data_IF_463911718860
#
_entry.id   IF_463911718860
#
_cell.length_a   1.000
_cell.length_b   1.000
_cell.length_c   1.000
_cell.angle_alpha   90.00
_cell.angle_beta   90.00
_cell.angle_gamma   90.00
#
_symmetry.space_group_name_H-M   'P 1'
#
loop_
_entity.id
_entity.type
_entity.pdbx_description
1 polymer ?
#
# COMPACT_ATOMS: atom_id res chain seq x y z
N UNK A 1 -19.59 9.76 -35.38
CA UNK A 1 -20.20 8.14 -34.63
C UNK A 1 -19.57 8.43 -33.09
N UNK A 2 -18.76 8.64 -32.58
CA UNK A 2 -18.28 9.22 -31.39
C UNK A 2 -19.24 9.83 -30.50
N UNK A 3 -19.95 10.92 -31.28
CA UNK A 3 -20.61 12.11 -30.21
C UNK A 3 -21.91 11.39 -30.34
N UNK A 4 -22.66 10.24 -30.68
CA UNK A 4 -23.49 9.90 -30.01
C UNK A 4 -23.63 8.70 -29.53
N UNK A 5 -22.53 8.24 -29.16
CA UNK A 5 -22.20 7.31 -27.81
C UNK A 5 -21.77 8.43 -26.53
N UNK A 6 -21.33 9.09 -26.57
CA UNK A 6 -21.16 10.44 -25.49
C UNK A 6 -22.77 10.51 -25.07
N UNK A 7 -23.68 10.61 -25.56
CA UNK A 7 -24.67 11.68 -25.81
C UNK A 7 -26.11 10.51 -25.16
N UNK A 8 -25.65 9.57 -25.35
CA UNK A 8 -26.39 7.84 -25.06
C UNK A 8 -26.19 7.54 -23.69
N UNK A 9 -24.84 7.62 -23.40
CA UNK A 9 -24.18 7.12 -22.12
C UNK A 9 -24.71 8.40 -20.90
N UNK A 10 -24.85 9.80 -21.76
CA UNK A 10 -25.49 10.95 -20.84
C UNK A 10 -26.69 10.53 -20.33
N UNK A 11 -27.36 10.11 -21.48
CA UNK A 11 -29.09 9.72 -21.22
C UNK A 11 -29.30 8.40 -20.46
N UNK A 12 -28.27 7.70 -20.39
CA UNK A 12 -28.34 6.62 -19.61
C UNK A 12 -28.35 6.35 -18.36
N UNK A 13 -27.24 7.54 -18.03
CA UNK A 13 -27.12 7.66 -16.59
C UNK A 13 -28.16 9.06 -15.89
N UNK A 14 -29.11 9.73 -16.82
CA UNK A 14 -29.90 10.50 -16.60
C UNK A 14 -31.00 10.16 -16.19
N UNK A 15 -31.26 8.41 -17.16
CA UNK A 15 -32.27 7.53 -16.62
C UNK A 15 -32.35 6.73 -15.72
N UNK A 16 -31.36 6.79 -15.41
CA UNK A 16 -30.92 5.62 -14.19
C UNK A 16 -31.27 6.65 -12.92
N UNK A 17 -30.80 7.80 -12.72
CA UNK A 17 -30.78 8.93 -12.16
C UNK A 17 -32.28 9.47 -11.66
N UNK A 18 -33.20 9.34 -12.70
CA UNK A 18 -34.53 9.59 -12.41
C UNK A 18 -35.27 8.20 -11.96
N UNK A 19 -34.63 7.12 -12.44
CA UNK A 19 -35.45 5.51 -12.14
C UNK A 19 -35.39 5.69 -10.38
N UNK A 20 -33.95 5.70 -10.11
CA UNK A 20 -33.08 5.96 -8.79
C UNK A 20 -34.26 6.95 -8.15
N UNK A 21 -34.65 8.00 -8.35
CA UNK A 21 -35.59 9.23 -7.69
C UNK A 21 -37.00 9.04 -7.53
N UNK A 22 -37.60 7.98 -8.93
CA UNK A 22 -38.97 7.58 -8.91
C UNK A 22 -38.52 6.58 -7.75
N UNK A 23 -37.86 5.53 -7.37
CA UNK A 23 -38.33 4.32 -6.13
C UNK A 23 -37.61 4.87 -4.95
N UNK A 24 -36.56 6.42 -5.37
CA UNK A 24 -36.59 7.05 -3.70
C UNK A 24 -38.25 7.36 -2.98
N UNK A 25 -38.38 7.97 -4.31
CA UNK A 25 -39.71 9.40 -3.76
C UNK A 25 -41.13 8.09 -3.43
N UNK A 26 -41.17 6.82 -3.86
CA UNK A 26 -42.55 6.16 -3.35
C UNK A 26 -41.98 5.51 -2.04
N UNK A 27 -40.58 5.49 -1.72
CA UNK A 27 -40.29 4.95 -0.37
C UNK A 27 -40.65 6.30 0.38
N UNK A 28 -40.50 7.39 -0.14
CA UNK A 28 -40.63 8.66 0.88
C UNK A 28 -42.12 9.15 1.40
N UNK A 29 -42.92 8.56 0.34
CA UNK A 29 -44.56 9.27 0.80
C UNK A 29 -44.85 8.42 2.85
N UNK A 30 -44.28 7.45 3.28
CA UNK A 30 -44.24 6.77 4.27
C UNK A 30 -43.62 7.66 5.60
N UNK A 31 -43.06 8.65 4.91
CA UNK A 31 -42.06 9.08 6.51
C UNK A 31 -41.81 10.65 6.17
N UNK A 32 -43.08 11.37 6.62
CA UNK A 32 -42.91 13.25 7.10
C UNK A 32 -43.39 12.90 8.48
N UNK A 33 -42.22 12.59 9.45
CA UNK A 33 -41.29 13.21 10.36
C UNK A 33 -40.18 12.36 10.76
N UNK A 34 -38.99 13.18 10.68
CA UNK A 34 -37.92 12.90 11.25
C UNK A 34 -36.39 13.42 10.97
N UNK A 35 -35.73 14.14 11.30
CA UNK A 35 -34.53 14.49 11.08
C UNK A 35 -33.67 13.26 10.84
N UNK A 36 -32.97 12.68 10.06
CA UNK A 36 -32.39 11.83 10.24
C UNK A 36 -31.13 11.91 9.95
N UNK A 37 -30.08 11.25 11.52
CA UNK A 37 -28.68 11.30 11.87
C UNK A 37 -28.37 10.57 10.91
N UNK A 38 -27.19 11.22 10.09
CA UNK A 38 -26.53 10.35 9.10
C UNK A 38 -25.58 9.02 9.47
N UNK A 39 -26.27 7.98 10.71
CA UNK A 39 -26.11 7.03 11.30
C UNK A 39 -26.44 5.40 11.02
N UNK A 40 -27.73 5.88 10.58
CA UNK A 40 -28.16 4.31 10.18
C UNK A 40 -28.10 3.76 8.31
N UNK A 41 -27.11 4.45 7.83
CA UNK A 41 -27.08 3.49 6.56
C UNK A 41 -26.18 1.88 6.69
N UNK A 42 -27.07 1.39 6.30
CA UNK A 42 -26.93 -0.51 6.46
C UNK A 42 -25.69 -0.34 7.02
N UNK A 43 -25.97 -1.24 8.70
CA UNK A 43 -24.80 -2.14 9.03
C UNK A 43 -24.09 -3.53 8.15
N UNK A 44 -22.91 -3.31 7.18
CA UNK A 44 -22.53 -4.59 6.95
C UNK A 44 -22.06 -5.33 7.91
N UNK A 45 -22.79 -6.69 7.44
CA UNK A 45 -23.14 -7.86 8.39
C UNK A 45 -21.40 -7.70 8.08
N UNK A 46 -21.03 -7.81 9.51
CA UNK A 46 -19.73 -8.61 9.70
C UNK A 46 -18.52 -7.51 10.16
N UNK A 47 -17.21 -7.84 10.87
CA UNK A 47 -15.66 -6.70 11.67
C UNK A 47 -15.41 -6.52 10.53
N UNK A 48 -15.48 -7.59 9.55
CA UNK A 48 -14.55 -6.97 8.78
C UNK A 48 -14.80 -7.05 7.03
N UNK A 49 -13.80 -6.18 6.83
CA UNK A 49 -13.96 -6.13 4.98
C UNK A 49 -12.47 -6.58 4.17
N UNK A 50 -12.88 -8.38 3.24
CA UNK A 50 -11.77 -8.32 3.24
C UNK A 50 -11.68 -8.39 1.21
N UNK A 51 -10.18 -7.05 0.58
CA UNK A 51 -10.55 -7.20 -0.27
C UNK A 51 -8.98 -7.74 -0.88
N UNK A 52 -9.12 -8.03 -2.45
CA UNK A 52 -8.03 -8.85 -3.28
C UNK A 52 -7.78 -7.21 -4.24
N UNK A 53 -6.62 -6.88 -4.25
CA UNK A 53 -5.93 -5.89 -5.62
C UNK A 53 -5.20 -6.30 -6.27
N UNK A 54 -5.73 -7.08 -7.05
CA UNK A 54 -5.17 -7.57 -9.04
C UNK A 54 -4.87 -6.23 -9.92
N UNK A 55 -3.80 -5.84 -9.54
CA UNK A 55 -3.47 -5.14 -10.69
C UNK A 55 -1.81 -5.89 -10.86
N UNK A 56 -1.60 -5.00 -12.15
CA UNK A 56 0.10 -5.51 -12.71
C UNK A 56 1.24 -4.85 -11.59
N UNK A 57 2.19 -5.89 -11.82
CA UNK A 57 3.31 -5.40 -10.81
C UNK A 57 3.95 -3.88 -10.86
N UNK A 58 3.78 -3.36 -12.17
CA UNK A 58 3.98 -2.28 -12.01
C UNK A 58 3.05 -1.26 -11.86
N UNK A 59 1.77 -1.44 -11.17
CA UNK A 59 0.84 -0.84 -10.65
C UNK A 59 1.02 -0.06 -9.39
N UNK A 60 2.25 -0.73 -8.68
CA UNK A 60 2.56 -0.22 -6.81
C UNK A 60 1.27 0.36 -6.09
N UNK A 61 1.84 1.83 -7.09
CA UNK A 61 1.52 2.84 -6.50
C UNK A 61 -0.67 3.12 -6.46
N UNK A 62 -1.51 2.39 -7.75
CA UNK A 62 -2.80 2.93 -7.69
C UNK A 62 -2.80 1.45 -6.57
N UNK A 63 -2.15 0.26 -6.56
CA UNK A 63 -2.46 -0.75 -5.38
C UNK A 63 -2.87 0.04 -3.92
N UNK A 64 -1.76 0.55 -3.84
CA UNK A 64 -1.45 1.64 -3.08
C UNK A 64 -3.08 2.71 -2.46
N UNK A 65 -3.25 2.68 -3.34
CA UNK A 65 -4.16 4.27 -3.85
C UNK A 65 -5.78 3.36 -3.57
N UNK A 66 -5.88 2.26 -4.24
CA UNK A 66 -7.04 1.30 -3.50
C UNK A 66 -6.93 0.79 -2.39
N UNK A 67 -6.26 0.35 -1.76
CA UNK A 67 -6.15 -0.26 -0.48
C UNK A 67 -6.20 0.92 0.63
N UNK A 68 -5.96 2.14 0.17
CA UNK A 68 -6.23 3.41 1.39
C UNK A 68 -7.62 4.25 0.93
N UNK A 69 -8.52 4.04 -0.25
CA UNK A 69 -9.59 3.88 -0.05
C UNK A 69 -10.46 3.18 0.45
N UNK A 70 -10.07 1.95 -0.10
CA UNK A 70 -11.00 1.13 1.16
C UNK A 70 -10.64 0.97 2.65
N UNK A 71 -9.73 1.61 3.28
CA UNK A 71 -9.15 1.54 4.31
C UNK A 71 -10.13 2.59 5.29
N UNK A 72 -10.00 3.85 4.21
CA UNK A 72 -10.87 5.17 4.50
C UNK A 72 -12.54 4.61 4.55
N UNK A 73 -13.09 3.57 3.79
CA UNK A 73 -14.42 3.11 3.78
C UNK A 73 -14.68 2.45 4.81
N UNK A 74 -13.34 1.47 5.06
CA UNK A 74 -13.71 0.10 6.29
C UNK A 74 -14.18 1.20 8.11
N UNK A 75 -12.70 2.18 7.73
CA UNK A 75 -12.99 2.95 9.23
C UNK A 75 -14.55 4.10 8.91
N UNK A 76 -14.98 4.67 8.20
CA UNK A 76 -15.85 5.28 8.80
C UNK A 76 -17.48 4.46 8.64
N UNK A 77 -17.03 2.88 8.51
CA UNK A 77 -17.93 2.28 8.53
C UNK A 77 -17.98 1.04 10.02
N UNK A 78 -17.13 1.33 10.47
CA UNK A 78 -15.92 0.71 11.36
C UNK A 78 -16.11 -0.96 11.69
N UNK A 79 -15.17 -0.84 10.33
CA UNK A 79 -14.86 -2.15 9.86
C UNK A 79 -13.76 -2.52 9.79
N UNK A 80 -13.10 -3.75 10.35
CA UNK A 80 -11.22 -3.89 9.67
C UNK A 80 -11.29 -4.09 8.65
N UNK A 81 -10.36 -3.90 7.72
CA UNK A 81 -9.94 -3.88 6.18
C UNK A 81 -8.70 -5.00 6.39
N UNK A 82 -9.11 -6.35 5.87
CA UNK A 82 -8.35 -7.49 5.46
C UNK A 82 -7.90 -7.50 4.26
N UNK A 83 -6.56 -7.03 4.34
CA UNK A 83 -6.29 -7.18 2.33
C UNK A 83 -5.58 -8.58 2.11
N UNK A 84 -5.90 -9.16 1.00
CA UNK A 84 -5.34 -10.44 0.87
C UNK A 84 -4.68 -10.28 -0.27
N UNK A 85 -2.77 -10.17 -0.67
CA UNK A 85 -2.57 -10.03 -1.80
C UNK A 85 -2.79 -11.00 -2.94
N UNK A 86 -2.79 -10.75 -4.08
CA UNK A 86 -2.74 -11.44 -5.42
C UNK A 86 -1.52 -11.06 -6.49
N UNK A 87 -1.45 -12.37 -6.95
CA UNK A 87 -0.62 -12.21 -8.16
C UNK A 87 -1.00 -12.67 -9.21
N UNK A 88 0.14 -13.02 -9.95
CA UNK A 88 -0.77 -13.88 -11.26
C UNK A 88 -0.80 -15.54 -11.28
N UNK A 89 -0.40 -15.83 -10.10
CA UNK A 89 -0.14 -17.52 -10.05
C UNK A 89 -1.99 -17.80 -9.05
N UNK A 90 -2.41 -16.50 -8.68
CA UNK A 90 -3.85 -16.47 -7.70
C UNK A 90 -5.00 -16.73 -8.62
N UNK A 91 -5.80 -17.57 -8.35
CA UNK A 91 -7.45 -17.82 -9.42
C UNK A 91 -8.17 -16.43 -8.59
N UNK A 92 -7.57 -15.46 -8.59
CA UNK A 92 -8.44 -14.67 -8.50
C UNK A 92 -10.01 -14.64 -8.29
N UNK A 93 -10.70 -14.64 -8.97
CA UNK A 93 -11.88 -15.25 -9.28
C UNK A 93 -12.54 -16.26 -8.42
N UNK A 94 -11.45 -17.48 -8.14
CA UNK A 94 -11.96 -18.52 -7.37
C UNK A 94 -11.82 -17.70 -5.85
N UNK A 95 -11.40 -16.69 -5.76
CA UNK A 95 -11.31 -15.82 -4.32
C UNK A 95 -13.09 -15.14 -4.25
N UNK A 96 -13.16 -14.67 -4.98
CA UNK A 96 -14.76 -13.85 -4.84
C UNK A 96 -15.52 -15.29 -4.90
N UNK A 97 -15.36 -16.28 -5.80
CA UNK A 97 -16.52 -16.80 -5.72
C UNK A 97 -16.83 -17.99 -4.79
N UNK A 98 -15.74 -18.18 -3.82
CA UNK A 98 -15.92 -18.95 -2.56
C UNK A 98 -15.56 -17.88 -1.63
N UNK A 99 -16.36 -16.51 -1.76
CA UNK A 99 -16.32 -15.75 -0.62
C UNK A 99 -14.77 -15.49 0.29
N UNK A 100 -13.81 -15.93 0.08
CA UNK A 100 -12.39 -15.21 0.53
C UNK A 100 -12.05 -14.30 0.08
N UNK A 101 -12.96 -12.94 -0.97
CA UNK A 101 -12.80 -11.81 -0.67
C UNK A 101 -13.98 -11.57 -1.13
N UNK A 102 -14.20 -9.65 -0.23
CA UNK A 102 -15.60 -9.69 -0.76
C UNK A 102 -15.26 -8.54 -2.02
N UNK A 103 -14.51 -7.75 -1.83
CA UNK A 103 -14.12 -6.37 -3.00
C UNK A 103 -12.79 -7.60 -3.53
N UNK A 104 -13.02 -7.45 -4.89
CA UNK A 104 -12.14 -8.08 -6.05
C UNK A 104 -11.95 -6.61 -6.85
N UNK A 105 -10.45 -5.79 -6.94
CA UNK A 105 -10.08 -4.74 -7.69
C UNK A 105 -9.15 -5.11 -8.89
N UNK A 106 -9.91 -4.82 -10.40
CA UNK A 106 -9.02 -5.76 -11.57
C UNK A 106 -9.16 -4.08 -12.61
N UNK A 107 -8.81 -4.59 -13.40
CA UNK A 107 -8.56 -3.99 -14.49
C UNK A 107 -9.86 -4.75 -15.69
N UNK A 108 -10.62 -4.04 -15.89
CA UNK A 108 -11.93 -4.52 -16.30
C UNK A 108 -11.59 -4.87 -17.90
N UNK A 109 -10.70 -4.00 -18.56
CA UNK A 109 -10.32 -3.71 -20.00
C UNK A 109 -9.09 -5.30 -20.15
N UNK A 110 -8.57 -5.34 -18.87
CA UNK A 110 -7.30 -6.54 -19.21
C UNK A 110 -8.14 -7.56 -18.76
N UNK A 111 -8.86 -7.71 -17.73
CA UNK A 111 -9.16 -9.02 -16.93
C UNK A 111 -10.76 -9.33 -17.45
N UNK A 112 -11.09 -10.19 -17.93
CA UNK A 112 -12.08 -10.39 -18.37
C UNK A 112 -12.80 -11.48 -17.49
N UNK A 113 -14.20 -11.23 -17.44
CA UNK A 113 -14.98 -11.74 -16.77
C UNK A 113 -15.92 -13.40 -17.05
N UNK A 114 -15.04 -14.16 -15.60
CA UNK A 114 -15.53 -15.74 -15.98
C UNK A 114 -17.56 -15.10 -16.18
N UNK A 115 -17.09 -16.70 -17.79
CA UNK A 115 -18.84 -17.17 -18.07
C UNK A 115 -19.70 -17.62 -16.50
N UNK A 116 -18.80 -17.82 -15.38
CA UNK A 116 -19.50 -18.82 -14.46
C UNK A 116 -20.25 -17.33 -13.46
N UNK A 117 -19.80 -16.24 -14.04
CA UNK A 117 -20.21 -14.84 -12.86
C UNK A 117 -21.11 -14.02 -13.96
N UNK A 118 -21.45 -14.11 -14.80
CA UNK A 118 -21.74 -13.37 -15.86
C UNK A 118 -23.48 -12.96 -15.45
N UNK A 119 -23.63 -11.58 -14.60
CA UNK A 119 -25.24 -11.77 -14.32
C UNK A 119 -25.05 -11.67 -12.90
N UNK A 120 -23.77 -11.59 -12.43
CA UNK A 120 -23.50 -12.31 -10.52
C UNK A 120 -23.15 -11.44 -9.90
N UNK A 121 -23.00 -10.49 -10.63
CA UNK A 121 -21.68 -9.59 -9.96
C UNK A 121 -21.95 -8.16 -9.50
N UNK A 122 -21.99 -7.24 -8.41
CA UNK A 122 -21.72 -5.51 -8.72
C UNK A 122 -20.38 -5.57 -9.27
N UNK A 123 -20.39 -4.33 -10.40
CA UNK A 123 -19.30 -3.49 -10.52
C UNK A 123 -19.37 -2.41 -10.37
N UNK A 124 -18.42 -1.21 -9.52
CA UNK A 124 -18.81 -0.05 -9.42
C UNK A 124 -18.25 0.50 -10.67
N UNK A 125 -18.74 1.91 -10.40
CA UNK A 125 -18.18 2.58 -11.42
C UNK A 125 -16.60 3.05 -11.60
N UNK A 126 -15.86 3.35 -12.69
CA UNK A 126 -14.23 3.41 -12.81
C UNK A 126 -13.52 4.09 -11.47
N UNK A 127 -12.90 3.45 -10.76
CA UNK A 127 -12.20 3.92 -9.42
C UNK A 127 -11.12 5.22 -10.34
N UNK A 128 -10.14 4.72 -11.28
CA UNK A 128 -9.47 5.13 -11.82
C UNK A 128 -9.47 5.40 -13.57
N UNK A 129 -8.84 6.38 -13.62
CA UNK A 129 -8.70 6.39 -15.25
C UNK A 129 -7.97 5.48 -15.86
N UNK A 130 -7.62 4.41 -15.87
CA UNK A 130 -7.11 3.10 -16.05
C UNK A 130 -7.91 2.14 -16.17
N UNK A 131 -9.09 2.74 -15.85
CA UNK A 131 -10.40 1.33 -16.17
C UNK A 131 -10.40 0.44 -15.28
N UNK A 132 -9.57 0.70 -14.21
CA UNK A 132 -10.08 -0.23 -12.86
C UNK A 132 -11.27 -0.09 -12.28
N UNK A 133 -12.17 -1.21 -11.82
CA UNK A 133 -12.71 -1.07 -11.42
C UNK A 133 -13.01 -1.91 -9.87
N UNK A 134 -13.93 -2.40 -8.45
CA UNK A 134 -14.04 -2.80 -7.72
C UNK A 134 -15.28 -4.38 -8.46
N UNK A 135 -15.16 -5.42 -7.79
CA UNK A 135 -16.35 -6.37 -8.25
C UNK A 135 -16.80 -7.40 -6.85
N UNK A 136 -17.81 -7.17 -6.59
CA UNK A 136 -18.62 -8.10 -5.61
C UNK A 136 -19.18 -8.93 -6.20
N UNK A 137 -19.70 -9.69 -5.43
CA UNK A 137 -21.02 -11.09 -5.39
C UNK A 137 -22.44 -9.94 -5.10
N UNK A 138 -23.71 -10.64 -6.37
CA UNK A 138 -24.43 -9.89 -5.93
C UNK A 138 -25.30 -10.68 -4.82
N UNK A 139 -24.86 -11.58 -3.91
CA UNK A 139 -25.45 -12.62 -3.29
C UNK A 139 -24.72 -12.23 -1.79
N UNK A 140 -24.08 -11.36 -1.73
CA UNK A 140 -23.27 -11.12 -0.48
C UNK A 140 -22.63 -9.84 -0.57
N UNK A 141 -22.95 -8.52 -1.06
CA UNK A 141 -22.96 -7.65 -1.35
C UNK A 141 -24.48 -6.54 -1.56
N UNK A 142 -25.20 -6.97 -0.25
CA UNK A 142 -26.01 -5.94 -0.31
C UNK A 142 -26.03 -4.70 0.00
N UNK A 143 -24.91 -4.41 0.77
CA UNK A 143 -24.61 -2.79 0.54
C UNK A 143 -23.55 -2.44 -0.36
N UNK A 144 -23.32 -2.37 -1.53
CA UNK A 144 -22.67 -2.32 -2.83
C UNK A 144 -22.99 -0.75 -2.87
N UNK A 145 -24.72 -0.73 -3.23
CA UNK A 145 -25.09 0.71 -3.04
C UNK A 145 -24.33 2.22 -2.04
N UNK A 146 -24.54 1.63 -1.01
CA UNK A 146 -23.93 2.40 0.16
C UNK A 146 -22.11 2.74 -0.41
N UNK A 147 -21.57 1.39 -0.45
CA UNK A 147 -19.69 1.87 -1.03
C UNK A 147 -20.15 2.26 -1.89
N UNK A 148 -21.05 2.90 -3.35
CA UNK A 148 -20.91 3.46 -4.48
C UNK A 148 -21.16 4.85 -3.97
N UNK A 149 -22.14 5.25 -2.93
CA UNK A 149 -22.51 6.37 -2.71
C UNK A 149 -21.57 6.89 -2.09
N UNK A 150 -20.75 6.07 -1.33
CA UNK A 150 -19.74 6.56 -0.08
C UNK A 150 -18.58 7.22 -1.07
N UNK A 151 -18.54 6.34 -1.98
CA UNK A 151 -17.00 6.52 -2.68
C UNK A 151 -17.62 7.94 -4.04
N UNK A 152 -18.52 8.02 -4.09
CA UNK A 152 -18.81 9.23 -5.10
C UNK A 152 -18.59 10.77 -4.06
N UNK A 153 -19.42 10.52 -2.47
CA UNK A 153 -18.73 11.41 -1.61
C UNK A 153 -17.51 11.92 -1.35
N UNK A 154 -16.84 10.66 -0.94
CA UNK A 154 -15.53 11.00 -0.80
C UNK A 154 -14.66 11.16 -1.74
N UNK A 155 -15.16 11.48 -3.29
CA UNK A 155 -14.42 11.92 -4.02
C UNK A 155 -14.62 13.22 -4.51
N UNK A 156 -15.83 13.58 -4.02
CA UNK A 156 -16.17 15.13 -3.98
C UNK A 156 -15.48 16.00 -2.44
N UNK A 157 -15.00 15.19 -1.62
CA UNK A 157 -14.62 15.81 -0.17
C UNK A 157 -12.71 16.84 -0.41
N UNK A 158 -13.29 17.53 0.11
CA UNK A 158 -12.12 18.93 -0.07
C UNK A 158 -10.75 18.60 0.04
N UNK A 159 -10.32 16.91 0.71
CA UNK A 159 -9.13 16.74 1.15
C UNK A 159 -9.02 15.70 0.02
N UNK A 160 -9.78 15.09 -0.89
CA UNK A 160 -10.02 14.08 -2.24
C UNK A 160 -8.58 14.65 -3.04
N UNK A 161 -8.44 15.48 -3.36
CA UNK A 161 -7.12 16.09 -4.17
C UNK A 161 -6.02 15.93 -3.68
N UNK A 162 -5.95 16.21 -2.21
CA UNK A 162 -4.28 15.76 -2.15
C UNK A 162 -4.06 14.29 -1.32
N UNK A 163 -5.10 13.70 -1.11
CA UNK A 163 -5.32 12.01 -0.93
C UNK A 163 -5.02 11.35 -2.32
N UNK A 164 -5.44 11.36 -3.43
CA UNK A 164 -5.00 10.83 -4.71
C UNK A 164 -3.58 12.03 -5.44
N UNK A 165 -3.44 13.29 -5.11
CA UNK A 165 -1.88 13.18 -5.36
C UNK A 165 -0.75 12.76 -4.92
N UNK A 166 -0.71 11.92 -3.24
CA UNK A 166 0.14 11.36 -3.01
C UNK A 166 0.55 9.81 -3.94
N UNK A 167 -0.80 9.51 -4.67
CA UNK A 167 -0.41 7.84 -5.64
C UNK A 167 -0.72 8.17 -6.84
N UNK A 168 -1.24 9.19 -7.81
CA UNK A 168 -1.47 9.62 -9.09
C UNK A 168 -0.92 10.88 -9.09
N UNK A 169 -0.66 10.74 -10.40
CA UNK A 169 0.12 10.06 -10.96
C UNK A 169 1.74 9.27 -10.53
N UNK A 170 1.92 8.14 -10.41
CA UNK A 170 2.81 7.95 -9.80
C UNK A 170 4.47 8.53 -10.42
N UNK A 171 5.30 8.57 -9.02
CA UNK A 171 6.90 9.14 -9.62
C UNK A 171 7.50 8.62 -8.27
N UNK A 172 8.74 8.62 -8.75
CA UNK A 172 9.95 8.09 -7.55
C UNK A 172 10.37 9.10 -6.88
N UNK A 173 10.16 10.43 -7.56
CA UNK A 173 10.22 11.80 -6.42
C UNK A 173 9.47 11.49 -5.07
N UNK A 174 8.22 11.59 -4.85
CA UNK A 174 7.35 11.37 -4.75
C UNK A 174 6.63 10.02 -3.70
N UNK A 175 6.82 9.61 -2.80
CA UNK A 175 6.07 8.62 -2.21
C UNK A 175 4.91 8.78 -1.22
N UNK A 176 4.16 7.93 -1.81
CA UNK A 176 2.50 8.39 -0.99
C UNK A 176 3.10 7.97 0.47
N UNK A 177 3.77 7.75 1.13
CA UNK A 177 4.08 7.22 2.44
C UNK A 177 4.96 8.34 3.17
N UNK A 178 5.11 9.74 2.86
CA UNK A 178 6.12 10.52 3.13
C UNK A 178 5.87 10.93 4.98
N UNK A 179 4.23 10.76 4.75
CA UNK A 179 3.99 11.54 6.22
C UNK A 179 4.22 10.21 7.34
N UNK A 180 4.23 8.67 6.60
CA UNK A 180 4.64 7.81 8.05
C UNK A 180 6.20 7.81 8.04
N UNK A 181 6.32 7.87 7.08
CA UNK A 181 8.37 7.68 7.54
C UNK A 181 8.67 9.28 7.57
N UNK A 182 8.06 10.54 8.02
CA UNK A 182 8.37 11.77 8.77
C UNK A 182 8.37 10.99 9.84
N UNK A 183 7.38 10.56 10.61
CA UNK A 183 6.81 10.45 11.73
C UNK A 183 8.06 9.09 12.34
N UNK A 184 8.24 8.13 11.41
CA UNK A 184 9.32 7.26 12.13
C UNK A 184 10.53 7.69 12.13
N UNK A 185 10.84 8.65 10.97
CA UNK A 185 12.88 9.70 11.01
C UNK A 185 13.15 9.56 12.39
N UNK A 186 12.02 10.75 13.32
CA UNK A 186 12.36 10.83 14.44
C UNK A 186 13.29 10.05 15.51
N UNK A 187 12.54 8.48 15.25
CA UNK A 187 12.90 7.56 16.33
C UNK A 187 14.36 7.12 16.17
N UNK A 188 14.65 7.08 14.91
CA UNK A 188 16.23 6.96 14.70
C UNK A 188 17.20 7.99 14.97
N UNK A 189 16.45 9.28 14.95
CA UNK A 189 17.33 10.48 14.45
C UNK A 189 18.04 10.55 12.89
N UNK A 190 17.26 9.89 12.47
CA UNK A 190 17.78 9.89 10.53
C UNK A 190 16.49 10.95 10.13
N UNK A 191 17.52 11.48 8.90
CA UNK A 191 16.11 12.23 7.57
C UNK A 191 14.89 11.25 7.00
N UNK A 192 14.20 11.91 7.39
CA UNK A 192 12.94 10.89 7.01
C UNK A 192 13.46 10.62 5.19
N UNK A 193 14.09 11.18 4.39
CA UNK A 193 14.10 11.36 3.35
C UNK A 193 15.27 10.08 3.15
N UNK A 194 16.32 9.58 3.53
CA UNK A 194 16.59 8.35 3.87
C UNK A 194 16.13 7.44 4.33
N UNK A 195 14.86 7.23 5.09
CA UNK A 195 14.01 6.21 4.99
C UNK A 195 13.15 6.04 3.97
N UNK A 196 12.82 7.11 2.81
CA UNK A 196 12.11 7.10 1.73
C UNK A 196 13.36 6.53 0.25
N UNK A 197 14.68 6.76 0.27
CA UNK A 197 15.21 5.94 -0.08
C UNK A 197 15.30 4.41 -0.29
N UNK A 198 15.90 4.23 1.42
CA UNK A 198 15.13 3.13 1.46
C UNK A 198 14.12 2.26 0.89
N UNK A 199 13.12 2.74 1.19
CA UNK A 199 11.93 2.21 0.62
C UNK A 199 11.55 1.88 -0.77
N UNK A 200 11.63 3.59 -1.72
CA UNK A 200 12.26 3.10 -3.19
C UNK A 200 13.42 2.05 -3.50
N UNK A 201 14.07 1.70 -3.03
CA UNK A 201 15.24 1.18 -3.29
C UNK A 201 14.50 -0.78 -2.48
N UNK A 202 14.17 -0.61 -1.74
CA UNK A 202 13.71 -2.27 -1.43
C UNK A 202 12.36 -2.67 -2.56
N UNK A 203 11.14 -1.62 -2.37
CA UNK A 203 9.81 -1.67 -2.94
C UNK A 203 9.45 -1.26 -4.16
N UNK A 204 10.04 0.17 -4.64
CA UNK A 204 9.67 1.47 -5.04
C UNK A 204 7.50 2.05 -5.05
N UNK A 205 8.03 1.50 -3.52
CA UNK A 205 6.80 2.01 -3.12
C UNK A 205 5.41 1.17 -2.76
N UNK A 206 5.64 0.28 -3.26
CA UNK A 206 4.78 -1.23 -3.49
C UNK A 206 4.56 -1.81 -2.45
N UNK A 207 3.42 -1.50 -1.29
CA UNK A 207 2.80 -2.12 -0.36
C UNK A 207 2.41 -3.67 -0.60
N UNK A 208 2.71 -4.35 -1.80
CA UNK A 208 2.02 -5.78 -1.95
C UNK A 208 3.48 -5.97 -2.70
N UNK A 209 4.61 -5.45 -2.59
CA UNK A 209 5.20 -6.27 -2.69
C UNK A 209 6.08 -7.50 -2.14
N UNK A 210 6.27 -8.12 -2.64
CA UNK A 210 7.11 -10.05 -2.34
C UNK A 210 8.52 -10.02 -3.44
N UNK A 211 9.32 -10.37 -2.44
CA UNK A 211 10.67 -10.92 -3.35
C UNK A 211 10.88 -12.23 -3.25
N UNK A 212 11.87 -12.99 -4.38
CA UNK A 212 11.83 -14.08 -4.47
C UNK A 212 12.49 -15.02 -2.39
N UNK A 213 12.93 -14.39 -1.92
CA UNK A 213 13.78 -14.88 -0.78
C UNK A 213 12.05 -14.24 0.25
N UNK A 214 10.81 -14.34 0.02
CA UNK A 214 9.81 -13.78 0.40
C UNK A 214 9.98 -12.99 1.74
N UNK A 215 10.58 -11.62 1.17
CA UNK A 215 10.41 -10.25 1.78
C UNK A 215 9.41 -9.82 1.38
N UNK A 216 8.32 -9.11 2.03
CA UNK A 216 7.14 -8.35 2.09
C UNK A 216 7.28 -7.17 2.28
N UNK A 217 5.95 -6.06 2.02
CA UNK A 217 5.68 -4.82 1.96
C UNK A 217 6.49 -3.72 1.23
N UNK A 218 6.40 -2.30 2.16
CA UNK A 218 7.28 -1.16 1.52
C UNK A 218 8.72 -1.40 1.78
N UNK A 219 9.24 -2.09 2.91
CA UNK A 219 10.54 -2.14 3.25
C UNK A 219 11.54 -3.25 3.07
N UNK A 220 10.30 -4.47 2.44
CA UNK A 220 10.67 -5.57 2.35
C UNK A 220 11.57 -6.68 3.48
N UNK A 221 10.44 -6.60 4.71
CA UNK A 221 10.83 -7.27 5.57
C UNK A 221 10.33 -8.72 5.63
N UNK A 222 11.73 -9.49 6.23
CA UNK A 222 11.10 -11.34 5.81
C UNK A 222 10.33 -11.80 7.03
N UNK A 223 9.26 -12.60 6.89
CA UNK A 223 8.49 -13.47 7.57
C UNK A 223 9.05 -13.39 8.95
N UNK A 224 10.37 -13.99 9.10
CA UNK A 224 11.13 -14.31 10.18
C UNK A 224 11.01 -13.07 11.11
N UNK A 225 11.87 -12.22 10.15
CA UNK A 225 11.71 -10.77 11.33
C UNK A 225 10.66 -10.09 11.87
N UNK A 226 9.55 -10.57 10.80
CA UNK A 226 8.26 -10.21 11.44
C UNK A 226 7.40 -10.96 12.79
N UNK A 227 8.06 -12.07 13.11
CA UNK A 227 7.92 -13.00 13.77
C UNK A 227 8.78 -12.13 15.17
N UNK A 228 9.70 -11.95 15.26
CA UNK A 228 10.44 -11.66 15.88
C UNK A 228 10.30 -10.31 16.56
N UNK A 229 9.90 -9.43 15.70
CA UNK A 229 9.42 -7.85 15.88
C UNK A 229 8.29 -7.82 16.32
N UNK A 230 7.15 -8.81 16.12
CA UNK A 230 5.89 -8.83 16.31
C UNK A 230 5.36 -8.38 15.85
N UNK A 231 5.53 -8.21 14.29
CA UNK A 231 4.74 -7.04 13.05
C UNK A 231 3.29 -7.36 12.45
N UNK A 232 2.52 -7.14 13.13
CA UNK A 232 0.93 -7.40 12.92
C UNK A 232 0.89 -7.97 11.58
N UNK A 233 0.93 -6.76 10.57
CA UNK A 233 0.94 -7.16 9.12
C UNK A 233 1.97 -6.12 8.06
N UNK A 234 2.39 -7.42 7.35
CA UNK A 234 3.43 -7.09 6.52
C UNK A 234 2.98 -6.27 5.24
N UNK A 235 1.48 -6.32 4.77
CA UNK A 235 0.82 -5.59 3.83
C UNK A 235 0.82 -4.42 4.25
N UNK A 236 0.14 -4.18 5.54
CA UNK A 236 -0.01 -2.47 5.94
C UNK A 236 1.11 -1.64 6.50
N UNK A 237 0.91 -0.62 5.22
CA UNK A 237 2.25 0.52 5.17
C UNK A 237 2.65 1.02 6.81
N UNK A 238 2.03 0.95 7.39
CA UNK A 238 2.41 1.83 8.26
C UNK A 238 3.13 0.96 9.41
N UNK A 239 2.48 -0.33 9.44
CA UNK A 239 3.20 -1.46 10.46
C UNK A 239 4.68 -1.95 9.20
N UNK A 240 4.51 -2.10 8.34
CA UNK A 240 5.89 -2.10 7.76
C UNK A 240 6.90 -1.52 8.19
N UNK A 241 6.76 0.27 7.57
CA UNK A 241 7.66 1.14 8.16
C UNK A 241 7.74 0.38 9.21
N UNK A 242 6.95 0.85 10.46
CA UNK A 242 7.67 0.71 11.52
C UNK A 242 8.15 -0.49 12.38
N UNK A 243 8.10 -1.37 11.69
CA UNK A 243 8.89 -2.99 11.69
C UNK A 243 10.33 -2.07 11.27
N UNK A 244 10.61 -1.83 10.13
CA UNK A 244 11.79 -1.74 9.60
C UNK A 244 12.95 -0.82 10.50
N UNK A 245 11.97 0.57 10.42
CA UNK A 245 12.17 0.93 11.64
C UNK A 245 13.08 0.68 13.40
N UNK A 246 12.11 -0.52 13.17
CA UNK A 246 12.36 -1.40 14.96
C UNK A 246 13.69 -1.94 14.89
N UNK A 247 13.58 -2.56 13.42
CA UNK A 247 15.06 -3.51 13.45
C UNK A 247 16.03 -2.89 13.12
N UNK A 248 15.96 -1.33 12.33
CA UNK A 248 17.12 -0.64 12.02
C UNK A 248 18.06 -0.05 13.92
N UNK A 249 16.67 -0.04 14.38
CA UNK A 249 16.88 -0.15 15.86
C UNK A 249 17.83 -1.05 16.89
N UNK A 250 17.32 -2.61 16.32
CA UNK A 250 17.70 -3.29 16.74
C UNK A 250 19.66 -3.52 16.57
N UNK A 251 19.44 -3.31 14.91
CA UNK A 251 20.74 -3.32 14.50
C UNK A 251 21.71 -2.44 15.02
N UNK A 252 21.44 -1.64 14.88
CA UNK A 252 22.26 -0.33 15.79
C UNK A 252 22.64 -0.90 17.26
N UNK A 253 21.80 -1.21 18.12
CA UNK A 253 22.04 -2.11 19.40
C UNK A 253 23.00 -3.10 19.47
N UNK A 254 22.68 -4.23 18.75
CA UNK A 254 23.14 -5.36 18.63
C UNK A 254 24.81 -5.18 18.07
N UNK A 255 25.18 -4.16 16.92
CA UNK A 255 26.41 -3.63 16.57
C UNK A 255 27.24 -3.10 17.14
N UNK A 256 26.47 -2.69 18.33
CA UNK A 256 27.25 -1.09 19.10
C UNK A 256 27.80 0.35 18.40
N UNK A 257 26.98 0.41 17.69
CA UNK A 257 26.99 1.60 16.64
C UNK A 257 26.68 3.03 17.18
N UNK A 258 26.35 3.49 18.09
CA UNK A 258 25.95 4.22 19.38
C UNK A 258 27.39 5.15 19.52
N UNK A 259 28.61 4.58 19.30
CA UNK A 259 30.09 5.40 19.13
C UNK A 259 30.44 5.62 18.20
N UNK A 260 30.05 5.37 16.87
CA UNK A 260 30.82 5.78 15.61
C UNK A 260 29.79 7.19 14.86
N UNK A 261 30.31 7.70 14.06
CA UNK A 261 29.75 9.04 13.94
C UNK A 261 28.35 8.50 13.12
N UNK A 262 27.61 9.51 12.70
CA UNK A 262 25.89 8.75 12.11
C UNK A 262 26.17 8.32 10.81
N UNK A 263 27.32 8.99 10.14
CA UNK A 263 27.37 8.05 8.66
C UNK A 263 28.12 7.24 8.65
N UNK A 264 28.55 6.58 9.71
CA UNK A 264 29.52 5.13 9.74
C UNK A 264 28.02 4.33 9.63
N UNK A 265 27.41 4.76 11.43
CA UNK A 265 25.97 3.85 11.57
C UNK A 265 25.07 4.07 11.02
N UNK A 266 24.81 5.21 10.03
CA UNK A 266 23.70 4.40 8.30
C UNK A 266 24.56 3.63 7.74
N UNK A 267 26.02 3.52 7.65
CA UNK A 267 26.44 2.93 6.49
C UNK A 267 26.46 1.41 6.86
N UNK A 268 26.79 1.01 8.19
CA UNK A 268 26.90 -0.70 8.76
C UNK A 268 25.22 -0.82 8.96
N UNK A 269 24.12 0.14 9.44
CA UNK A 269 22.99 -0.50 9.44
C UNK A 269 22.28 -0.56 7.82
N UNK A 270 22.42 -0.23 6.96
CA UNK A 270 22.00 -0.56 5.95
C UNK A 270 22.75 -1.64 5.00
N UNK A 271 24.38 -1.74 5.14
CA UNK A 271 25.01 -3.26 4.85
C UNK A 271 24.02 -4.23 5.32
N UNK A 272 23.88 -4.09 6.59
CA UNK A 272 23.33 -5.15 8.05
C UNK A 272 21.89 -5.88 7.68
N UNK A 273 21.34 -4.52 7.31
CA UNK A 273 20.16 -5.06 6.54
C UNK A 273 19.72 -5.71 5.10
N UNK A 274 20.88 -5.47 4.15
CA UNK A 274 20.63 -5.81 3.00
C UNK A 274 21.36 -7.73 3.22
N UNK A 275 22.22 -7.74 4.04
CA UNK A 275 23.51 -8.80 3.92
C UNK A 275 23.22 -10.16 5.51
N UNK A 276 22.62 -9.46 6.09
CA UNK A 276 21.91 -9.51 7.75
C UNK A 276 23.38 -9.51 8.69
N UNK A 277 23.16 -9.03 9.70
CA UNK A 277 23.57 -8.52 10.71
C UNK A 277 24.95 -9.21 11.25
N UNK A 278 24.71 -10.87 11.18
CA UNK A 278 25.74 -11.73 11.84
C UNK A 278 26.74 -11.30 10.44
N UNK A 279 26.87 -11.30 9.49
CA UNK A 279 27.59 -11.23 8.49
C UNK A 279 28.84 -9.97 8.13
N UNK A 280 27.51 -8.95 8.31
CA UNK A 280 28.61 -7.92 8.47
C UNK A 280 29.19 -7.94 9.99
N UNK A 281 29.03 -8.17 10.84
CA UNK A 281 30.11 -8.28 12.20
C UNK A 281 31.12 -9.24 11.57
N UNK A 282 30.76 -10.16 11.11
CA UNK A 282 32.18 -11.05 10.35
C UNK A 282 33.62 -10.13 9.51
N UNK A 283 32.29 -9.17 8.92
CA UNK A 283 33.17 -8.66 7.22
C UNK A 283 33.95 -7.61 8.49
N UNK A 284 33.91 -7.04 9.67
CA UNK A 284 34.28 -5.79 10.67
C UNK A 284 35.31 -6.97 10.97
N UNK A 285 35.69 -7.92 11.77
CA UNK A 285 36.10 -8.59 12.51
C UNK A 285 37.47 -9.06 11.72
N UNK A 286 37.08 -9.20 10.41
CA UNK A 286 37.89 -9.58 9.34
C UNK A 286 38.91 -8.20 8.61
N UNK A 287 38.15 -6.84 8.65
CA UNK A 287 39.22 -5.89 8.44
C UNK A 287 40.01 -5.54 9.57
N UNK A 288 39.50 -5.97 11.09
CA UNK A 288 40.49 -5.67 12.30
C UNK A 288 41.82 -6.64 12.36
N UNK A 289 41.62 -7.73 12.20
CA UNK A 289 42.24 -8.73 12.00
C UNK A 289 43.40 -8.35 10.86
N UNK A 290 43.03 -7.93 9.79
CA UNK A 290 44.03 -6.92 8.76
C UNK A 290 44.46 -5.74 9.59
N UNK A 291 44.28 -5.16 10.42
CA UNK A 291 44.78 -3.92 11.04
C UNK A 291 44.15 -3.10 10.62
N UNK A 292 42.73 -3.19 10.02
CA UNK A 292 41.88 -1.95 9.76
C UNK A 292 40.73 -1.20 10.53
N UNK A 293 40.52 -0.07 10.84
CA UNK A 293 39.72 0.43 11.32
C UNK A 293 38.06 -0.46 11.54
N UNK A 294 37.32 -1.02 12.38
CA UNK A 294 36.15 -1.92 12.00
C UNK A 294 35.18 -0.71 11.82
N UNK A 295 35.21 0.32 12.21
CA UNK A 295 34.21 1.89 12.96
C UNK A 295 34.18 2.56 11.09
N UNK A 296 35.19 2.25 10.49
CA UNK A 296 35.21 2.89 9.05
C UNK A 296 34.69 2.20 7.83
N UNK A 297 33.91 2.12 7.42
CA UNK A 297 33.11 1.88 6.29
C UNK A 297 34.04 1.86 5.10
N UNK A 298 34.65 2.23 4.83
CA UNK A 298 35.53 2.54 3.96
C UNK A 298 36.57 1.51 3.82
N UNK A 299 36.95 1.21 5.35
CA UNK A 299 37.95 0.31 5.50
C UNK A 299 37.07 -1.32 5.39
N UNK A 300 36.24 -1.36 5.87
CA UNK A 300 35.49 -2.34 5.85
C UNK A 300 34.82 -3.08 4.62
N UNK A 301 33.81 -1.97 3.75
CA UNK A 301 33.18 -2.22 2.68
C UNK A 301 34.04 -3.11 2.00
N UNK A 302 35.68 -3.02 1.60
CA UNK A 302 36.05 -4.00 0.78
C UNK A 302 36.04 -5.63 1.25
N UNK A 303 35.92 -6.26 2.35
CA UNK A 303 35.11 -7.15 3.24
C UNK A 303 34.09 -7.75 2.99
N UNK A 304 32.46 -6.83 2.64
CA UNK A 304 31.32 -6.93 2.43
C UNK A 304 31.03 -7.07 1.03
N UNK A 305 30.08 -8.12 0.77
CA UNK A 305 29.51 -8.24 -0.68
C UNK A 305 29.52 -7.39 -1.80
N UNK A 306 29.95 -6.94 -3.27
CA UNK A 306 30.08 -5.70 -3.96
C UNK A 306 28.12 -5.51 -3.91
N UNK A 307 27.41 -6.36 -3.73
CA UNK A 307 25.55 -6.32 -4.07
C UNK A 307 25.16 -5.30 -2.89
N UNK A 308 25.75 -5.58 -1.42
CA UNK A 308 25.44 -4.59 -0.29
C UNK A 308 26.25 -3.14 -0.49
N UNK A 309 28.11 -3.56 -0.79
CA UNK A 309 27.92 -2.08 -0.91
C UNK A 309 27.42 -1.03 -2.16
N UNK A 310 27.06 -1.71 -3.27
CA UNK A 310 26.58 -1.31 -4.05
C UNK A 310 24.70 -0.66 -3.27
N UNK A 311 24.19 -1.73 -2.80
CA UNK A 311 23.06 -1.31 -2.48
C UNK A 311 22.93 0.33 -1.28
N UNK A 312 24.55 0.26 -0.48
CA UNK A 312 24.38 1.35 0.58
C UNK A 312 24.68 2.71 -0.57
N UNK A 313 25.57 2.11 -1.33
CA UNK A 313 25.98 3.49 -2.45
C UNK A 313 24.63 4.32 -3.27
N UNK A 314 23.66 3.11 -3.71
CA UNK A 314 22.44 3.62 -4.59
C UNK A 314 21.65 4.30 -3.82
N UNK A 315 21.50 4.07 -2.36
CA UNK A 315 20.43 4.59 -1.02
C UNK A 315 21.20 6.27 -0.73
N UNK A 316 22.56 6.34 -0.23
CA UNK A 316 22.88 7.09 -0.73
C UNK A 316 23.09 8.11 -1.82
N UNK A 317 23.42 7.60 -2.76
CA UNK A 317 22.59 8.86 -4.20
C UNK A 317 21.61 8.85 -3.94
N UNK A 318 20.69 8.79 -3.73
CA UNK A 318 19.02 8.55 -4.30
C UNK A 318 18.65 9.53 -3.22
N UNK A 319 19.26 9.57 -1.40
CA UNK A 319 18.94 10.43 -0.57
C UNK A 319 19.63 11.79 -0.88
N UNK A 320 20.71 12.19 -1.06
CA UNK A 320 21.59 13.08 -1.67
C UNK A 320 20.86 14.05 -2.83
N UNK A 321 20.18 13.41 -3.79
CA UNK A 321 19.83 13.92 -5.35
C UNK A 321 18.07 14.38 -4.81
N UNK A 322 17.32 13.75 -3.57
CA UNK A 322 16.82 14.11 -2.58
C UNK A 322 16.43 15.24 -1.91
N UNK A 323 17.61 15.09 -1.11
CA UNK A 323 17.57 16.50 -0.36
C UNK A 323 18.46 17.59 -1.00
N UNK A 324 18.74 17.46 -2.22
CA UNK A 324 19.28 18.59 -3.11
C UNK A 324 18.53 19.50 -3.35
N UNK A 325 17.24 18.78 -3.67
CA UNK A 325 15.84 19.14 -4.68
C UNK A 325 15.19 20.06 -3.78
N UNK A 326 15.52 19.96 -2.23
CA UNK A 326 14.11 20.37 -1.64
C UNK A 326 14.64 22.06 -1.20
#
# INVERSE_FOLDING_TARGET
MITKYKTLIVLAAASLLVVLYGEYSNTSETNKAGIWKETELVKLHGDTLRCTIYLPAHAGTRVGYHYEVLTHFSKTHGMDLQYIPANDSLPVWELLENHKTDILAINIIRDSIPKSLTGKLFITPQITSMGEVWVMRKDKADWHLNLVHWLTLFKQSPGYARFRNRFLPASPERSPYDSLLMAQGSTLGWDWKLLRAVMYQESKYRMNAESGSRAIGLMQIKESTAADLSIPDLYNPEDNIRGAVTYFSFIKRNMHLAQVSEEEEINFILAAYNAGMSRIEKDRERAAQDGKDPNVWAQVSPYVPRQTQKYVEMIWYRYMGWASAS
#
